data_IF_170153417782
#
_entry.id   IF_170153417782
#
_cell.length_a   1.000
_cell.length_b   1.000
_cell.length_c   1.000
_cell.angle_alpha   90.00
_cell.angle_beta   90.00
_cell.angle_gamma   90.00
#
_symmetry.space_group_name_H-M   'P 1'
#
loop_
_entity.id
_entity.type
_entity.pdbx_description
1 polymer ?
#
# COMPACT_ATOMS: atom_id res chain seq x y z
N UNK A 1 -34.43 45.11 51.54
CA UNK A 1 -33.34 44.32 51.57
C UNK A 1 -33.55 42.95 50.70
N UNK A 2 -32.79 43.52 49.34
CA UNK A 2 -32.24 42.64 48.24
C UNK A 2 -31.39 41.72 48.43
N UNK A 3 -31.65 40.38 48.30
CA UNK A 3 -30.73 38.90 48.67
C UNK A 3 -30.02 39.23 46.81
N UNK A 4 -28.62 39.05 47.40
CA UNK A 4 -28.06 38.65 45.49
C UNK A 4 -27.38 37.34 46.12
N UNK A 5 -27.86 36.34 45.18
CA UNK A 5 -27.96 35.66 45.12
C UNK A 5 -26.46 35.35 44.02
N UNK A 6 -24.95 34.48 44.14
CA UNK A 6 -24.13 33.82 43.21
C UNK A 6 -24.52 32.99 42.56
N UNK A 7 -24.34 33.70 41.16
CA UNK A 7 -24.26 32.58 39.74
C UNK A 7 -23.16 31.89 40.09
N UNK A 8 -23.20 30.57 40.36
CA UNK A 8 -22.04 30.18 40.30
C UNK A 8 -21.91 29.45 38.50
N UNK A 9 -21.39 29.81 37.52
CA UNK A 9 -21.50 29.52 36.19
C UNK A 9 -20.45 28.05 36.53
N UNK A 10 -20.64 26.87 36.72
CA UNK A 10 -19.09 26.09 35.80
C UNK A 10 -19.57 25.79 34.92
N UNK A 11 -18.02 25.94 34.30
CA UNK A 11 -17.50 25.44 33.06
C UNK A 11 -17.27 24.23 33.00
N UNK A 12 -17.61 23.40 32.67
CA UNK A 12 -17.49 21.96 32.45
C UNK A 12 -16.43 21.94 30.86
N UNK A 13 -15.92 22.39 30.85
CA UNK A 13 -14.97 21.46 29.71
C UNK A 13 -14.55 19.91 29.38
N UNK A 14 -15.46 19.48 28.99
CA UNK A 14 -15.48 18.13 28.13
C UNK A 14 -14.58 18.16 27.16
N UNK A 15 -13.68 17.54 27.49
CA UNK A 15 -12.57 17.54 26.56
C UNK A 15 -13.03 16.15 25.75
N UNK A 16 -13.84 16.28 25.07
CA UNK A 16 -13.48 15.41 23.98
C UNK A 16 -12.64 15.04 23.29
N UNK A 17 -11.83 14.72 24.17
CA UNK A 17 -10.65 13.26 23.31
C UNK A 17 -11.14 12.60 22.65
N UNK A 18 -11.87 12.38 21.79
CA UNK A 18 -12.77 11.73 21.18
C UNK A 18 -11.13 11.10 19.89
N UNK A 19 -9.97 10.10 20.69
CA UNK A 19 -8.78 9.12 20.33
C UNK A 19 -9.75 7.96 19.61
N UNK A 20 -11.09 8.36 18.55
CA UNK A 20 -11.59 7.54 17.99
C UNK A 20 -9.84 6.30 17.82
N UNK A 21 -9.64 5.39 18.61
CA UNK A 21 -8.50 4.08 18.06
C UNK A 21 -9.81 3.82 17.19
N UNK A 22 -9.07 4.07 16.04
CA UNK A 22 -9.28 3.15 14.79
C UNK A 22 -8.49 2.26 15.17
N UNK A 23 -8.78 1.06 15.34
CA UNK A 23 -8.68 -0.18 15.26
C UNK A 23 -7.97 -0.59 14.29
N UNK A 24 -6.72 -1.13 14.27
CA UNK A 24 -5.81 -1.29 13.79
C UNK A 24 -6.62 -2.41 12.43
N UNK A 25 -6.49 -2.41 11.68
CA UNK A 25 -6.77 -2.87 10.35
C UNK A 25 -6.54 -4.20 10.15
N UNK A 26 -5.84 -3.98 10.13
CA UNK A 26 -4.75 -5.75 9.94
C UNK A 26 -4.95 -6.37 10.93
N UNK A 27 -4.59 -7.65 10.34
CA UNK A 27 -4.83 -8.73 10.28
C UNK A 27 -6.35 -9.32 10.67
N UNK A 28 -7.71 -8.70 10.16
CA UNK A 28 -9.02 -8.79 10.28
C UNK A 28 -9.26 -8.06 8.85
N UNK A 29 -9.17 -7.25 7.87
CA UNK A 29 -9.97 -7.16 6.89
C UNK A 29 -9.02 -8.33 6.14
N UNK A 30 -10.33 -8.82 4.70
CA UNK A 30 -10.02 -9.41 3.66
C UNK A 30 -9.92 -8.39 2.31
N UNK A 31 -9.93 -6.98 2.77
CA UNK A 31 -9.82 -5.89 1.87
C UNK A 31 -8.33 -5.76 1.35
N UNK A 32 -8.11 -5.69 -0.17
CA UNK A 32 -6.79 -5.33 -0.65
C UNK A 32 -6.53 -3.91 0.00
N UNK A 33 -4.82 -3.83 0.40
CA UNK A 33 -4.37 -3.46 0.94
C UNK A 33 -3.33 -2.02 0.02
N UNK A 34 -2.89 -3.05 -0.61
CA UNK A 34 -1.87 -2.61 -1.83
C UNK A 34 -2.08 -3.86 -3.05
N UNK A 35 -1.91 -2.67 -4.24
CA UNK A 35 -2.00 -3.16 -5.68
C UNK A 35 -0.72 -2.45 -6.57
N UNK A 36 0.47 -3.71 -7.22
CA UNK A 36 1.05 -2.79 -8.04
C UNK A 36 1.59 -3.38 -9.16
N UNK A 37 1.89 -3.44 -9.93
CA UNK A 37 1.82 -3.42 -11.59
C UNK A 37 3.51 -3.16 -12.11
N UNK A 38 4.40 -3.29 -11.76
CA UNK A 38 5.88 -3.35 -13.11
C UNK A 38 5.54 -3.71 -14.02
N UNK A 39 5.92 -2.60 -14.89
CA UNK A 39 6.06 -2.76 -16.66
C UNK A 39 6.97 -2.33 -17.03
N UNK A 40 7.27 -3.01 -18.31
CA UNK A 40 8.55 -2.08 -19.25
C UNK A 40 8.07 -1.20 -20.21
N UNK A 41 8.78 0.29 -20.54
CA UNK A 41 8.02 0.97 -20.80
C UNK A 41 8.96 1.21 -22.24
N UNK A 42 9.59 0.66 -22.51
CA UNK A 42 10.64 0.19 -24.06
C UNK A 42 9.48 -0.42 -25.10
N UNK A 43 9.90 0.12 -26.28
CA UNK A 43 9.42 -0.77 -27.45
C UNK A 43 10.15 -1.93 -27.78
N UNK A 44 9.35 -3.29 -26.94
CA UNK A 44 9.90 -4.40 -26.88
C UNK A 44 9.14 -5.28 -28.43
N UNK A 45 10.29 -6.06 -29.25
CA UNK A 45 9.56 -6.43 -30.41
C UNK A 45 8.67 -7.51 -30.06
N UNK A 46 7.56 -7.53 -30.65
CA UNK A 46 5.99 -8.07 -29.72
C UNK A 46 5.75 -9.64 -30.93
N UNK A 47 6.63 -9.73 -31.56
CA UNK A 47 7.05 -11.16 -32.28
C UNK A 47 7.42 -12.02 -31.09
N UNK A 48 8.28 -11.85 -29.94
CA UNK A 48 8.89 -12.21 -28.90
C UNK A 48 8.03 -12.60 -27.80
N UNK A 49 8.05 -13.52 -27.19
CA UNK A 49 7.37 -13.60 -25.39
C UNK A 49 8.65 -12.99 -25.29
N UNK A 50 7.86 -12.09 -24.45
CA UNK A 50 8.79 -10.90 -22.92
C UNK A 50 7.61 -10.89 -21.99
N UNK A 51 8.22 -10.75 -21.13
CA UNK A 51 7.92 -10.09 -19.66
C UNK A 51 7.35 -9.25 -19.62
N UNK A 52 5.38 -8.63 -19.76
CA UNK A 52 4.95 -7.37 -20.42
C UNK A 52 5.06 -6.62 -18.63
N UNK A 53 4.91 -7.04 -17.68
CA UNK A 53 4.15 -6.84 -16.16
C UNK A 53 4.48 -7.96 -15.26
N UNK A 54 4.87 -7.42 -14.02
CA UNK A 54 4.54 -7.95 -13.03
C UNK A 54 3.90 -7.62 -11.99
N UNK A 55 2.73 -8.56 -11.35
CA UNK A 55 1.76 -7.92 -10.55
C UNK A 55 1.44 -8.37 -9.39
N UNK A 56 1.41 -7.44 -8.87
CA UNK A 56 1.44 -7.43 -6.92
C UNK A 56 0.07 -7.36 -6.37
N UNK A 57 -0.44 -7.74 -5.40
CA UNK A 57 -1.69 -7.89 -4.51
C UNK A 57 -1.42 -8.31 -3.56
N UNK A 58 -1.69 -7.28 -2.44
CA UNK A 58 -1.54 -7.67 -0.75
C UNK A 58 -3.04 -7.22 0.44
N UNK A 59 -3.40 -8.01 0.78
CA UNK A 59 -4.45 -7.81 1.26
C UNK A 59 -4.24 -7.64 2.97
N UNK A 60 -5.05 -6.62 4.01
CA UNK A 60 -5.16 -6.22 5.50
C UNK A 60 -4.74 -7.56 6.33
N UNK A 61 -5.11 -8.80 5.85
CA UNK A 61 -5.09 -9.89 6.96
C UNK A 61 -3.78 -10.57 5.78
N UNK A 62 -2.78 -10.17 5.42
CA UNK A 62 -1.61 -10.32 4.66
C UNK A 62 -1.55 -11.79 3.78
N UNK A 63 -2.77 -11.77 3.08
CA UNK A 63 -2.49 -12.51 1.70
C UNK A 63 -1.99 -11.55 0.65
N UNK A 64 -0.77 -12.51 0.26
CA UNK A 64 0.15 -11.85 -0.56
C UNK A 64 -0.30 -12.79 -1.68
N UNK A 65 -0.68 -12.11 -3.20
CA UNK A 65 -0.46 -12.76 -4.45
C UNK A 65 0.74 -11.98 -5.54
N UNK A 66 0.98 -12.61 -6.52
CA UNK A 66 1.58 -12.13 -7.14
C UNK A 66 1.56 -13.33 -8.57
N UNK A 67 2.18 -12.23 -9.95
CA UNK A 67 2.56 -13.45 -10.97
C UNK A 67 3.19 -11.96 -11.85
N UNK A 68 3.52 -13.17 -12.88
CA UNK A 68 4.22 -12.51 -14.26
C UNK A 68 2.97 -12.58 -15.29
N UNK A 69 2.24 -11.48 -16.67
CA UNK A 69 2.00 -10.98 -17.26
C UNK A 69 3.26 -10.97 -19.01
N UNK A 70 3.24 -11.95 -19.38
CA UNK A 70 3.91 -12.04 -21.03
C UNK A 70 2.84 -11.82 -21.99
N UNK A 71 3.61 -11.56 -22.87
CA UNK A 71 2.70 -10.75 -24.34
C UNK A 71 2.10 -11.83 -24.77
N UNK A 72 2.88 -13.19 -25.51
CA UNK A 72 2.06 -14.37 -25.95
C UNK A 72 1.63 -15.08 -24.91
N UNK A 73 2.11 -16.02 -24.29
CA UNK A 73 2.42 -16.87 -23.68
C UNK A 73 1.22 -16.51 -22.05
N UNK A 74 0.61 -15.21 -21.51
CA UNK A 74 -0.23 -14.97 -20.78
C UNK A 74 0.57 -14.76 -19.46
N UNK A 75 0.12 -15.72 -18.13
CA UNK A 75 0.16 -15.56 -17.14
C UNK A 75 1.00 -16.84 -16.13
N UNK A 76 2.34 -16.25 -15.85
CA UNK A 76 3.39 -17.77 -15.67
C UNK A 76 3.50 -16.83 -13.97
N UNK A 77 4.43 -18.02 -13.22
CA UNK A 77 5.00 -17.96 -12.09
C UNK A 77 4.10 -16.83 -11.16
N UNK A 78 2.80 -17.60 -10.82
CA UNK A 78 1.62 -17.59 -9.61
C UNK A 78 2.37 -17.67 -8.61
N UNK A 79 2.23 -16.55 -7.68
CA UNK A 79 2.69 -17.32 -6.23
C UNK A 79 1.97 -16.79 -5.21
N UNK A 80 1.16 -17.45 -4.35
CA UNK A 80 -0.04 -16.94 -3.40
C UNK A 80 0.65 -17.46 -2.07
N UNK A 81 1.07 -16.58 -1.36
CA UNK A 81 1.25 -16.84 0.35
C UNK A 81 0.93 -15.80 1.06
N UNK A 82 1.28 -16.66 2.74
CA UNK A 82 0.92 -15.45 3.78
C UNK A 82 2.16 -14.63 4.39
N UNK A 83 1.96 -13.36 3.92
CA UNK A 83 3.13 -12.16 4.75
C UNK A 83 3.18 -12.33 5.93
N UNK A 84 3.98 -12.41 6.86
CA UNK A 84 4.77 -12.28 8.43
C UNK A 84 4.17 -11.20 9.21
N UNK A 85 3.66 -11.56 9.96
CA UNK A 85 3.05 -10.37 10.81
C UNK A 85 3.66 -9.13 11.35
N UNK A 86 5.30 -9.22 11.36
CA UNK A 86 6.18 -8.59 11.37
C UNK A 86 6.46 -7.05 10.06
N UNK A 87 6.47 -8.22 8.84
CA UNK A 87 6.59 -7.51 7.66
C UNK A 87 5.44 -6.69 6.99
N UNK A 88 4.10 -7.54 7.54
CA UNK A 88 2.85 -6.90 7.04
C UNK A 88 3.02 -5.27 7.93
N UNK A 89 3.03 -5.51 9.34
CA UNK A 89 3.16 -4.20 9.96
C UNK A 89 3.98 -3.05 9.29
N UNK A 90 5.64 -3.48 9.07
CA UNK A 90 6.27 -2.79 8.32
C UNK A 90 5.52 -1.82 7.09
N UNK A 91 4.84 -3.01 5.93
CA UNK A 91 4.49 -2.43 4.94
C UNK A 91 3.52 -1.25 5.14
N UNK A 92 2.61 -1.51 6.16
CA UNK A 92 1.50 -0.83 6.60
C UNK A 92 1.91 0.29 7.26
N UNK A 93 2.58 0.88 7.88
CA UNK A 93 4.07 1.80 8.81
C UNK A 93 4.31 2.56 7.45
N UNK A 94 4.92 1.90 6.37
CA UNK A 94 5.19 3.02 5.21
C UNK A 94 3.94 3.39 4.14
N UNK A 95 3.16 2.77 4.12
CA UNK A 95 2.02 3.34 3.02
C UNK A 95 1.10 4.52 4.09
N UNK A 96 1.22 4.67 5.16
CA UNK A 96 0.85 5.47 5.97
C UNK A 96 1.52 6.22 6.30
N UNK A 97 2.60 6.16 6.09
CA UNK A 97 3.33 7.71 7.14
C UNK A 97 4.55 8.20 5.71
N UNK A 98 4.62 6.92 4.92
CA UNK A 98 5.88 7.75 4.58
C UNK A 98 5.84 7.58 2.58
N UNK A 99 5.09 7.29 2.45
CA UNK A 99 4.64 6.82 0.77
C UNK A 99 4.49 7.94 -0.10
N UNK A 100 3.86 9.52 0.57
CA UNK A 100 3.27 10.57 0.08
C UNK A 100 4.57 11.20 0.09
N UNK A 101 5.66 11.12 0.73
CA UNK A 101 7.00 12.06 0.82
C UNK A 101 7.52 11.62 -0.57
N UNK A 102 7.58 10.86 -1.06
CA UNK A 102 8.39 10.18 -2.54
C UNK A 102 7.95 11.23 -3.57
N UNK A 103 9.43 11.81 -4.31
CA UNK A 103 9.09 12.37 -5.76
C UNK A 103 8.99 11.30 -6.57
N UNK A 104 7.83 11.93 -7.50
CA UNK A 104 7.49 10.94 -8.73
C UNK A 104 9.07 11.38 -9.92
N UNK A 105 9.75 9.86 -9.86
CA UNK A 105 11.29 9.81 -10.51
C UNK A 105 10.60 9.20 -12.20
N UNK A 106 10.90 9.45 -13.27
CA UNK A 106 10.79 9.72 -14.56
C UNK A 106 12.01 8.50 -14.59
N UNK A 107 11.38 7.00 -14.60
CA UNK A 107 12.41 6.51 -14.96
C UNK A 107 13.22 6.32 -16.33
N UNK A 108 14.80 6.80 -16.71
CA UNK A 108 15.64 6.22 -17.44
C UNK A 108 15.51 5.25 -18.41
N UNK A 109 15.53 3.65 -17.47
CA UNK A 109 15.79 2.54 -17.19
C UNK A 109 14.60 2.04 -18.35
N UNK A 110 13.65 2.73 -18.41
CA UNK A 110 12.39 2.14 -19.16
C UNK A 110 11.48 0.87 -18.52
N UNK A 111 11.54 0.88 -16.95
CA UNK A 111 10.61 0.14 -16.08
C UNK A 111 9.96 1.32 -15.53
N UNK A 112 8.48 1.01 -15.44
CA UNK A 112 7.58 1.92 -13.97
C UNK A 112 6.78 1.47 -13.38
N UNK A 113 6.47 1.23 -12.62
CA UNK A 113 5.05 1.07 -11.39
C UNK A 113 4.51 1.65 -10.87
N UNK A 114 2.84 1.12 -11.73
CA UNK A 114 1.67 1.88 -11.12
C UNK A 114 1.70 1.12 -9.35
N UNK A 115 1.21 1.68 -8.35
CA UNK A 115 0.81 1.33 -6.97
C UNK A 115 -0.29 2.03 -6.83
N UNK A 116 -1.05 1.99 -6.12
CA UNK A 116 -1.89 1.79 -5.82
C UNK A 116 -2.59 1.14 -3.73
N UNK A 117 -3.01 2.56 -3.08
CA UNK A 117 -2.99 1.80 -1.78
C UNK A 117 -4.06 2.40 -1.65
N UNK A 118 -4.80 1.44 -0.47
CA UNK A 118 -6.43 1.24 -0.05
C UNK A 118 -6.50 0.88 0.88
N UNK A 119 -7.85 1.84 1.53
CA UNK A 119 -8.27 1.54 3.01
C UNK A 119 -8.94 0.41 3.34
N UNK A 120 -8.82 0.14 4.30
CA UNK A 120 -9.99 -0.90 4.84
C UNK A 120 -11.41 -1.44 4.03
N UNK A 121 -11.87 -0.10 4.03
CA UNK A 121 -12.98 -0.18 3.20
C UNK A 121 -12.70 -0.26 1.70
N UNK A 122 -11.63 -0.91 0.95
CA UNK A 122 -11.04 -0.53 -0.30
C UNK A 122 -11.40 0.85 -1.11
N UNK A 123 -11.11 2.13 -0.11
CA UNK A 123 -11.31 3.58 -1.06
C UNK A 123 -10.03 4.08 -0.99
N UNK A 124 -9.85 4.46 -2.46
CA UNK A 124 -8.46 4.57 -2.80
C UNK A 124 -7.83 5.61 -1.61
N UNK A 125 -6.67 5.56 -1.24
CA UNK A 125 -5.54 6.78 -0.10
C UNK A 125 -5.05 7.13 -1.18
N UNK A 126 -4.76 6.53 -1.95
CA UNK A 126 -3.19 6.93 -2.28
C UNK A 126 -2.40 6.01 -3.93
N UNK A 127 -2.55 7.12 -5.03
CA UNK A 127 -2.15 6.55 -6.62
C UNK A 127 -0.25 7.20 -6.81
N UNK A 128 0.00 6.21 -7.26
CA UNK A 128 1.32 7.02 -8.15
C UNK A 128 1.77 5.85 -9.64
N UNK A 129 2.59 6.43 -10.13
CA UNK A 129 2.38 6.06 -11.36
C UNK A 129 4.23 6.61 -11.94
N UNK A 130 5.40 5.70 -11.92
CA UNK A 130 6.56 6.29 -12.16
C UNK A 130 7.78 5.15 -11.72
N UNK A 131 8.26 5.52 -11.81
CA UNK A 131 10.22 4.72 -11.36
C UNK A 131 9.99 4.80 -9.70
N UNK A 132 10.10 3.63 -9.00
CA UNK A 132 10.52 3.48 -7.50
C UNK A 132 11.66 3.36 -6.76
N UNK A 133 12.89 3.54 -7.75
CA UNK A 133 14.22 3.37 -7.06
C UNK A 133 14.70 4.54 -6.17
N UNK A 134 15.00 4.35 -5.34
CA UNK A 134 15.47 4.87 -4.51
C UNK A 134 14.09 5.83 -3.79
N UNK A 135 13.33 4.95 -3.71
CA UNK A 135 11.89 5.37 -2.77
C UNK A 135 11.62 4.54 -1.64
N UNK A 136 10.58 4.84 -0.63
CA UNK A 136 10.41 3.51 0.20
C UNK A 136 9.12 2.99 -0.80
N UNK A 137 8.75 3.33 -1.62
CA UNK A 137 7.90 2.23 -2.34
C UNK A 137 8.58 1.01 -2.93
N UNK A 138 10.27 1.28 -2.93
CA UNK A 138 11.09 0.07 -3.93
C UNK A 138 11.00 -0.90 -2.85
N UNK A 139 11.57 -0.01 -1.43
CA UNK A 139 11.38 -1.16 -0.04
C UNK A 139 9.87 -2.39 -0.27
N UNK A 140 9.25 -1.66 -0.22
CA UNK A 140 7.46 -2.03 -0.44
C UNK A 140 7.79 -3.56 -1.35
N UNK A 141 8.08 -3.26 -2.65
CA UNK A 141 8.56 -3.69 -3.71
C UNK A 141 9.77 -5.43 -3.14
N UNK A 142 10.89 -4.78 -2.82
CA UNK A 142 12.03 -5.74 -2.59
C UNK A 142 11.14 -6.88 -1.64
N UNK A 143 10.87 -6.37 -0.34
CA UNK A 143 10.55 -6.72 0.57
C UNK A 143 9.25 -7.96 0.35
N UNK A 144 8.46 -7.71 -0.89
CA UNK A 144 6.97 -8.81 -1.12
C UNK A 144 8.33 -9.99 -2.18
N UNK A 145 9.25 -9.24 -3.29
CA UNK A 145 10.20 -10.01 -3.67
C UNK A 145 10.61 -10.73 -3.05
N UNK A 146 10.70 -10.97 -1.98
CA UNK A 146 11.60 -11.72 -1.40
C UNK A 146 10.55 -13.31 -0.56
N UNK A 147 9.35 -12.69 -0.62
CA UNK A 147 8.58 -13.72 -0.99
C UNK A 147 8.22 -14.85 -1.87
N UNK A 148 8.77 -14.61 -3.02
CA UNK A 148 8.32 -14.92 -4.49
C UNK A 148 9.55 -16.07 -4.61
N UNK A 149 11.14 -15.78 -4.38
CA UNK A 149 11.99 -16.32 -4.53
C UNK A 149 12.67 -17.15 -3.31
N UNK A 150 11.60 -17.27 -2.37
CA UNK A 150 11.93 -18.44 -1.10
C UNK A 150 11.41 -19.68 -1.23
N UNK A 151 10.71 -19.76 -2.55
CA UNK A 151 10.14 -21.00 -3.19
C UNK A 151 10.39 -22.35 -4.37
#
# INVERSE_FOLDING_TARGET
MKKNIPLLIVFVFILSACSLFKSNPLHKSEALMFEASSTLWNQVNEEDDFLKSKKYKLAYKGDFSYHEEYNISGIKNKKEVKISEKDLEKIYDILQNKVKDDKKIIGADGTGCDITFYDENAEELYKFDGNIYDTHKEEIVRLLDSYIDEL
#
